data_IF_586241753319
#
_entry.id   IF_586241753319
#
_cell.length_a   1.000
_cell.length_b   1.000
_cell.length_c   1.000
_cell.angle_alpha   90.00
_cell.angle_beta   90.00
_cell.angle_gamma   90.00
#
_symmetry.space_group_name_H-M   'P 1'
#
loop_
_entity.id
_entity.type
_entity.pdbx_description
1 polymer ?
#
# COMPACT_ATOMS: atom_id res chain seq x y z
N UNK A 1 12.26 9.95 10.69
CA UNK A 1 12.44 8.60 10.97
C UNK A 1 11.13 8.24 10.72
N UNK A 2 11.04 6.99 10.21
CA UNK A 2 9.52 6.83 9.80
C UNK A 2 9.60 5.52 11.27
N UNK A 3 7.88 5.29 11.83
CA UNK A 3 7.93 4.04 13.11
C UNK A 3 6.12 3.44 12.49
N UNK A 4 6.21 2.66 13.26
CA UNK A 4 4.95 1.95 13.23
C UNK A 4 4.52 1.99 14.37
N UNK A 5 2.94 1.88 14.63
CA UNK A 5 2.52 2.31 15.73
C UNK A 5 0.87 2.38 14.85
N UNK A 6 0.34 1.70 16.34
CA UNK A 6 -1.87 1.05 15.73
C UNK A 6 -2.26 2.25 15.31
N UNK A 7 -2.79 2.53 13.96
CA UNK A 7 -3.57 3.61 13.33
C UNK A 7 -4.18 3.92 13.91
N UNK A 8 -4.51 5.12 13.21
CA UNK A 8 -5.57 6.13 13.90
C UNK A 8 -6.91 5.23 13.29
N UNK A 9 -6.45 4.79 11.90
CA UNK A 9 -8.27 3.99 11.41
C UNK A 9 -8.95 3.20 12.36
N UNK A 10 -9.50 2.60 12.69
CA UNK A 10 -10.03 1.73 13.21
C UNK A 10 -10.09 0.22 12.24
N UNK A 11 -9.37 -0.58 13.52
CA UNK A 11 -9.65 -2.30 12.67
C UNK A 11 -8.57 -2.05 12.08
N UNK A 12 -7.54 -1.36 11.50
CA UNK A 12 -6.66 -1.49 10.09
C UNK A 12 -4.70 -2.05 11.11
N UNK A 13 -5.03 -2.21 12.21
CA UNK A 13 -3.99 -2.68 12.92
C UNK A 13 -3.12 -1.45 13.18
N UNK A 14 -1.88 -2.10 12.44
CA UNK A 14 -0.70 -1.15 12.70
C UNK A 14 -0.15 -0.37 11.44
N UNK A 15 0.26 1.01 11.44
CA UNK A 15 0.07 1.93 10.58
C UNK A 15 1.21 2.56 10.46
N UNK A 16 1.87 3.15 9.48
CA UNK A 16 3.12 3.93 8.87
C UNK A 16 3.00 5.24 9.52
N UNK A 17 3.96 5.93 10.27
CA UNK A 17 3.96 6.94 10.76
C UNK A 17 5.02 7.68 10.54
N UNK A 18 5.61 9.09 10.41
CA UNK A 18 6.49 9.89 10.42
C UNK A 18 6.65 10.62 12.12
N UNK A 19 8.28 11.14 12.17
CA UNK A 19 8.49 11.95 13.54
C UNK A 19 8.87 13.02 12.80
N UNK A 20 9.44 13.26 11.47
CA UNK A 20 9.54 14.54 11.26
C UNK A 20 8.51 15.18 9.65
N UNK A 21 9.02 16.08 9.72
CA UNK A 21 8.09 16.97 8.34
C UNK A 21 8.90 16.57 7.08
N UNK A 22 7.56 16.03 6.45
CA UNK A 22 7.63 15.54 5.02
C UNK A 22 7.12 16.73 3.89
N UNK A 23 7.72 17.24 3.06
CA UNK A 23 6.94 18.35 2.08
C UNK A 23 6.45 17.13 0.79
N UNK A 24 5.42 17.92 0.31
CA UNK A 24 4.84 17.48 -1.13
C UNK A 24 6.36 16.90 -2.14
N UNK A 25 5.71 16.06 -2.49
CA UNK A 25 6.77 15.27 -3.55
C UNK A 25 7.59 14.71 -3.08
N UNK A 26 8.44 14.73 -1.73
CA UNK A 26 9.33 13.53 -1.17
C UNK A 26 8.70 12.37 -1.34
N UNK A 27 9.65 11.72 -1.53
CA UNK A 27 9.55 9.77 -1.60
C UNK A 27 9.97 9.65 0.06
N UNK A 28 8.83 9.48 0.11
CA UNK A 28 8.57 8.34 1.93
C UNK A 28 9.06 7.42 1.88
N UNK A 29 8.88 6.12 1.49
CA UNK A 29 9.62 5.33 1.35
C UNK A 29 9.71 4.16 0.57
N UNK A 30 10.46 3.48 0.00
CA UNK A 30 9.86 2.19 -1.04
C UNK A 30 8.77 1.32 -1.00
N UNK A 31 8.18 0.93 -1.26
CA UNK A 31 7.63 -0.35 -1.52
C UNK A 31 8.11 -1.88 -1.39
N UNK A 32 8.86 -1.87 -1.07
CA UNK A 32 9.42 -3.48 -0.55
C UNK A 32 8.72 -4.32 -0.91
N UNK A 33 8.75 -5.54 -1.19
CA UNK A 33 8.24 -7.08 -1.41
C UNK A 33 9.62 -7.76 -1.95
N UNK A 34 8.31 -8.83 -2.82
CA UNK A 34 9.56 -10.06 -3.36
C UNK A 34 8.73 -9.94 -4.79
N UNK A 35 9.47 -9.85 -5.66
CA UNK A 35 9.12 -9.67 -7.47
C UNK A 35 8.74 -10.87 -7.72
N UNK A 36 7.29 -11.24 -8.00
CA UNK A 36 6.56 -12.19 -8.64
C UNK A 36 5.74 -11.95 -10.01
N UNK A 37 5.11 -13.18 -10.74
CA UNK A 37 4.80 -12.80 -11.92
C UNK A 37 3.39 -12.92 -11.21
N UNK A 38 2.01 -12.17 -11.40
CA UNK A 38 0.63 -12.26 -11.34
C UNK A 38 0.47 -13.52 -11.20
N UNK A 39 0.44 -14.55 -11.63
CA UNK A 39 -0.18 -15.69 -11.82
C UNK A 39 0.55 -15.74 -10.38
N UNK A 40 1.71 -15.99 -9.51
CA UNK A 40 1.91 -16.22 -8.43
C UNK A 40 0.99 -15.82 -7.49
N UNK A 41 1.07 -14.23 -7.20
CA UNK A 41 -0.20 -13.82 -6.63
C UNK A 41 -1.73 -14.32 -6.55
N UNK A 42 -1.61 -14.72 -7.42
CA UNK A 42 -2.93 -15.61 -7.95
C UNK A 42 -3.00 -16.50 -7.02
N UNK A 43 -1.82 -17.72 -7.18
CA UNK A 43 -1.76 -18.90 -6.27
C UNK A 43 -1.59 -18.62 -4.68
N UNK A 44 -1.21 -17.20 -4.76
CA UNK A 44 -1.26 -17.15 -2.85
C UNK A 44 -2.46 -16.69 -2.39
N UNK A 45 -3.15 -15.99 -3.67
CA UNK A 45 -4.58 -15.41 -3.12
C UNK A 45 -5.21 -16.91 -2.62
N UNK A 46 -5.46 -17.67 -3.62
CA UNK A 46 -5.87 -18.97 -3.19
C UNK A 46 -5.97 -19.77 -1.86
N UNK A 47 -4.78 -19.22 -1.26
CA UNK A 47 -4.28 -19.67 -0.10
C UNK A 47 -4.66 -19.01 1.08
N UNK A 48 -5.34 -17.40 0.91
CA UNK A 48 -5.23 -16.62 1.70
C UNK A 48 -4.48 -15.60 2.25
N UNK A 49 -3.41 -15.62 1.02
CA UNK A 49 -2.01 -15.50 1.44
C UNK A 49 -2.38 -13.98 0.19
N UNK A 50 -3.01 -12.72 0.26
CA UNK A 50 -3.16 -11.68 -0.49
C UNK A 50 -3.62 -10.51 0.12
N UNK A 51 -3.16 -9.12 -0.85
CA UNK A 51 -3.47 -8.08 -0.35
C UNK A 51 -2.31 -7.05 0.07
N UNK A 52 -1.16 -7.65 -0.23
CA UNK A 52 -0.18 -6.83 -0.02
C UNK A 52 0.63 -6.45 -1.86
N UNK A 53 0.02 -7.21 -2.53
CA UNK A 53 0.29 -7.24 -3.89
C UNK A 53 0.27 -5.58 -4.77
N UNK A 54 1.05 -5.12 -5.34
CA UNK A 54 1.17 -4.00 -6.11
C UNK A 54 1.87 -4.16 -7.60
N UNK A 55 0.36 -4.35 -8.74
CA UNK A 55 1.09 -4.63 -10.34
C UNK A 55 1.53 -3.95 -10.92
N UNK A 56 2.71 -4.20 -11.39
CA UNK A 56 3.19 -3.08 -12.73
C UNK A 56 3.13 -3.57 -13.64
N UNK A 57 3.11 -5.12 -13.71
CA UNK A 57 2.88 -5.99 -15.11
C UNK A 57 2.65 -7.73 -14.97
N UNK A 58 2.06 -8.15 -16.07
CA UNK A 58 2.10 -9.29 -15.60
C UNK A 58 3.43 -10.16 -14.91
N UNK A 59 4.63 -9.84 -15.42
CA UNK A 59 5.48 -10.78 -15.65
C UNK A 59 6.13 -10.02 -13.98
N UNK A 60 5.93 -8.52 -13.75
CA UNK A 60 6.68 -7.89 -12.50
C UNK A 60 5.47 -7.33 -11.49
N UNK A 61 4.98 -7.90 -10.44
CA UNK A 61 4.55 -7.43 -9.34
C UNK A 61 4.94 -7.77 -7.84
N UNK A 62 5.09 -6.51 -6.95
CA UNK A 62 5.79 -6.09 -6.04
C UNK A 62 4.90 -7.16 -4.92
N UNK A 63 5.13 -8.30 -4.32
CA UNK A 63 4.36 -8.75 -3.08
C UNK A 63 4.90 -8.84 -1.95
N UNK A 64 4.25 -7.90 -0.99
CA UNK A 64 4.95 -7.63 0.40
C UNK A 64 4.41 -8.63 0.95
N UNK A 65 3.32 -9.82 0.93
CA UNK A 65 3.09 -10.39 1.77
C UNK A 65 3.76 -10.87 3.07
N UNK A 66 4.99 -11.84 2.52
CA UNK A 66 5.51 -12.60 3.47
C UNK A 66 7.16 -10.88 3.59
N UNK A 67 6.77 -10.46 3.35
CA UNK A 67 8.29 -8.97 3.74
C UNK A 67 7.80 -8.20 5.02
N UNK A 68 7.73 -8.56 6.19
CA UNK A 68 7.14 -8.08 7.11
C UNK A 68 7.91 -7.29 7.53
N UNK A 69 8.72 -7.44 7.41
CA UNK A 69 10.16 -5.92 7.81
C UNK A 69 10.36 -4.52 7.16
N UNK A 70 9.24 -4.70 5.91
CA UNK A 70 9.06 -3.79 5.02
C UNK A 70 8.02 -2.72 5.49
N UNK A 71 8.73 -1.49 5.64
CA UNK A 71 7.75 -0.57 6.22
C UNK A 71 6.31 0.29 5.56
N UNK A 72 7.32 0.18 4.00
CA UNK A 72 5.96 0.63 3.41
C UNK A 72 4.28 -0.11 3.37
N UNK A 73 4.71 -1.56 3.59
CA UNK A 73 3.70 -2.42 3.84
C UNK A 73 2.69 -2.02 4.70
N UNK A 74 2.89 -1.29 5.80
CA UNK A 74 2.14 -1.14 6.73
C UNK A 74 1.58 0.60 6.73
N UNK A 75 1.30 1.11 5.36
CA UNK A 75 0.86 2.23 4.96
C UNK A 75 -1.00 1.94 4.79
N UNK A 76 -1.84 2.03 5.41
CA UNK A 76 -2.94 2.00 5.03
C UNK A 76 -3.77 3.50 4.26
N UNK A 77 -5.16 3.04 3.64
CA UNK A 77 -5.80 3.76 3.27
C UNK A 77 -7.17 4.21 3.55
N UNK A 78 -7.04 5.94 3.78
CA UNK A 78 -8.39 6.46 4.48
C UNK A 78 -9.54 6.53 3.65
N UNK A 79 -9.52 6.15 2.76
CA UNK A 79 -10.52 6.14 1.84
C UNK A 79 -11.50 4.57 1.77
N UNK A 80 -11.16 4.23 2.32
CA UNK A 80 -11.84 2.20 2.98
C UNK A 80 -13.61 2.46 3.02
N UNK A 81 -13.92 1.59 3.43
CA UNK A 81 -15.07 0.82 4.52
C UNK A 81 -15.30 2.07 5.62
N UNK A 82 -14.50 1.89 6.59
CA UNK A 82 -14.21 2.61 7.64
C UNK A 82 -13.59 3.84 7.24
N UNK A 83 -14.32 4.91 7.19
CA UNK A 83 -13.81 6.27 7.13
C UNK A 83 -13.90 7.38 8.82
N UNK A 84 -13.10 7.55 8.70
CA UNK A 84 -12.67 9.03 9.74
C UNK A 84 -13.02 10.20 9.90
N UNK A 85 -13.32 10.78 10.23
CA UNK A 85 -13.99 12.34 9.70
C UNK A 85 -12.35 13.00 9.45
N UNK A 86 -11.86 13.60 8.92
CA UNK A 86 -10.84 14.71 9.37
C UNK A 86 -9.72 13.80 8.74
N UNK A 87 -9.63 12.31 8.99
CA UNK A 87 -8.73 11.72 7.83
C UNK A 87 -8.79 11.73 6.79
N UNK A 88 -7.57 11.76 5.90
CA UNK A 88 -7.56 11.53 4.36
C UNK A 88 -6.42 11.30 3.70
N UNK A 89 -5.97 10.76 2.62
CA UNK A 89 -4.40 9.98 1.93
C UNK A 89 -4.00 11.60 2.32
N UNK A 90 -2.56 11.15 2.10
CA UNK A 90 -1.40 11.81 2.26
C UNK A 90 -0.65 11.98 1.21
N UNK A 91 -0.54 10.87 0.72
CA UNK A 91 0.56 10.02 0.06
C UNK A 91 0.04 9.37 -1.60
N UNK A 92 0.90 8.89 -2.14
CA UNK A 92 0.45 8.02 -3.02
C UNK A 92 1.40 7.15 -3.78
N UNK A 93 0.99 5.80 -4.15
CA UNK A 93 1.96 4.80 -4.87
C UNK A 93 2.58 5.67 -6.20
N UNK A 94 3.88 6.03 -6.46
CA UNK A 94 4.52 6.03 -7.88
C UNK A 94 5.47 4.65 -8.20
N UNK A 95 5.24 4.50 -9.90
CA UNK A 95 6.88 3.67 -10.48
C UNK A 95 7.42 4.43 -10.81
N UNK A 96 8.81 4.08 -10.63
CA UNK A 96 9.97 4.99 -10.71
C UNK A 96 11.05 4.14 -11.39
N UNK A 97 12.07 3.92 -12.69
CA UNK A 97 13.07 3.22 -12.95
C UNK A 97 14.06 3.89 -12.31
N UNK A 98 14.75 3.25 -11.18
CA UNK A 98 16.01 3.53 -10.81
C UNK A 98 16.96 2.35 -10.99
N UNK A 99 17.62 2.80 -12.24
CA UNK A 99 19.30 1.91 -12.89
C UNK A 99 18.68 1.08 -13.42
N UNK A 100 17.83 1.44 -14.45
CA UNK A 100 16.96 0.34 -14.77
C UNK A 100 16.09 -0.62 -14.62
N UNK A 101 15.55 -0.65 -13.04
CA UNK A 101 15.04 -1.44 -12.25
C UNK A 101 13.51 -0.38 -12.16
N UNK A 102 12.42 -1.08 -12.36
CA UNK A 102 11.16 -0.42 -11.85
C UNK A 102 10.95 -0.81 -10.59
N UNK A 103 10.65 0.44 -9.74
CA UNK A 103 10.35 0.11 -8.29
C UNK A 103 9.38 0.98 -7.84
N UNK A 104 8.62 0.63 -6.97
CA UNK A 104 6.92 1.39 -6.58
C UNK A 104 7.92 1.92 -5.10
N UNK A 105 7.20 3.42 -5.08
CA UNK A 105 7.62 4.62 -3.98
C UNK A 105 6.17 4.90 -3.36
N UNK A 106 5.91 5.03 -2.48
CA UNK A 106 5.03 6.10 -1.41
C UNK A 106 5.71 7.70 -1.65
N UNK A 107 4.77 8.05 -2.30
CA UNK A 107 5.49 9.68 -2.05
C UNK A 107 4.13 10.34 -1.75
N UNK A 108 4.42 11.40 -0.96
CA UNK A 108 3.95 12.52 -0.17
C UNK A 108 2.84 13.34 -1.30
N UNK A 109 1.57 13.13 -1.31
CA UNK A 109 0.80 14.17 -2.22
C UNK A 109 0.68 15.24 -1.70
N UNK A 110 0.46 15.93 -0.42
CA UNK A 110 0.23 17.18 0.44
C UNK A 110 1.85 17.33 1.47
N UNK A 111 2.01 18.36 2.26
CA UNK A 111 2.80 18.50 3.25
C UNK A 111 2.41 17.25 4.68
N UNK A 112 3.15 16.84 4.90
CA UNK A 112 2.78 16.04 6.21
C UNK A 112 3.43 16.34 7.15
N UNK A 113 2.33 16.99 8.28
CA UNK A 113 3.31 17.07 9.91
C UNK A 113 3.96 16.31 10.72
N UNK A 114 4.79 16.04 11.55
CA UNK A 114 5.71 15.29 12.46
C UNK A 114 4.45 14.46 13.47
N UNK A 115 4.52 13.32 13.56
CA UNK A 115 3.57 12.72 13.99
C UNK A 115 2.14 11.95 13.28
N UNK A 116 2.49 12.52 12.25
CA UNK A 116 1.16 12.06 11.07
C UNK A 116 1.20 10.14 10.74
N UNK A 117 0.32 9.77 10.56
CA UNK A 117 -0.04 8.60 9.56
C UNK A 117 0.45 9.05 8.47
N UNK A 118 1.14 8.20 7.76
CA UNK A 118 1.21 8.24 6.67
C UNK A 118 0.18 7.27 5.82
N UNK A 119 -1.23 8.34 5.22
CA UNK A 119 -2.08 6.97 4.47
C UNK A 119 -2.17 7.39 2.72
N UNK A 120 -2.07 6.40 2.21
CA UNK A 120 -2.07 5.96 0.78
C UNK A 120 -3.23 5.16 0.14
N UNK A 121 -3.65 5.84 -0.90
CA UNK A 121 -4.83 5.53 -1.73
C UNK A 121 -4.07 4.24 -2.32
N UNK A 122 -4.90 3.18 -2.02
CA UNK A 122 -5.27 1.71 -2.56
C UNK A 122 -5.91 1.70 -4.62
N UNK A 123 -6.45 2.31 -4.53
CA UNK A 123 -7.17 2.38 -5.84
C UNK A 123 -8.51 2.56 -5.36
N UNK A 124 -9.38 3.17 -6.08
CA UNK A 124 -10.92 2.59 -6.06
C UNK A 124 -11.71 1.05 -5.91
N UNK A 125 -10.85 0.72 -6.69
CA UNK A 125 -11.88 -1.07 -7.08
C UNK A 125 -11.31 -1.74 -6.40
N UNK A 126 -10.09 -1.51 -5.37
CA UNK A 126 -9.23 -2.20 -4.01
C UNK A 126 -10.74 -2.66 -3.09
N UNK A 127 -11.51 -1.30 -3.08
CA UNK A 127 -12.67 -1.53 -2.21
C UNK A 127 -13.90 -2.11 -2.75
N UNK A 128 -13.62 -1.85 -3.60
CA UNK A 128 -15.64 -2.41 -4.19
C UNK A 128 -15.19 -3.92 -4.16
N UNK A 129 -14.01 -4.30 -4.45
CA UNK A 129 -13.93 -5.53 -4.82
C UNK A 129 -13.57 -6.81 -3.46
N UNK A 130 -13.37 -5.94 -2.25
CA UNK A 130 -13.46 -6.70 -0.91
C UNK A 130 -14.35 -7.46 -0.73
N UNK A 131 -15.49 -7.47 -0.84
CA UNK A 131 -17.07 -7.95 -0.38
C UNK A 131 -17.78 -8.99 -1.71
N UNK A 132 -16.80 -8.95 -2.68
CA UNK A 132 -17.11 -9.79 -4.40
C UNK A 132 -16.35 -11.04 -4.44
N UNK A 133 -16.76 -12.31 -4.06
CA UNK A 133 -16.32 -13.38 -4.20
C UNK A 133 -15.62 -13.14 -5.80
N UNK A 134 -14.20 -13.56 -6.08
CA UNK A 134 -13.56 -12.86 -7.53
C UNK A 134 -14.24 -13.83 -8.20
N UNK A 135 -15.07 -13.52 -8.96
CA UNK A 135 -15.03 -14.94 -10.50
C UNK A 135 -14.50 -14.16 -11.35
N UNK A 136 -13.68 -13.28 -11.06
CA UNK A 136 -12.65 -13.19 -11.83
C UNK A 136 -11.04 -12.92 -11.65
N UNK A 137 -10.14 -12.62 -12.47
CA UNK A 137 -8.69 -12.21 -11.78
C UNK A 137 -8.90 -10.69 -11.41
N UNK A 138 -8.38 -10.91 -10.24
CA UNK A 138 -8.54 -9.21 -9.34
C UNK A 138 -7.98 -7.98 -10.33
N UNK A 139 -8.39 -7.29 -10.08
CA UNK A 139 -7.48 -6.47 -10.58
C UNK A 139 -6.69 -5.28 -10.11
N UNK A 140 -5.53 -5.11 -11.26
CA UNK A 140 -4.32 -4.71 -10.62
C UNK A 140 -4.54 -3.49 -9.79
N UNK A 141 -3.35 -3.67 -8.65
CA UNK A 141 -3.48 -2.55 -7.75
C UNK A 141 -4.53 -2.14 -6.59
N UNK A 142 -5.32 -3.47 -7.25
CA UNK A 142 -6.21 -3.21 -5.93
C UNK A 142 -6.10 -4.85 -5.06
N UNK A 143 -5.00 -5.46 -5.12
CA UNK A 143 -5.25 -5.98 -4.07
C UNK A 143 -4.29 -6.10 -3.13
N UNK A 144 -4.72 -5.55 -2.53
CA UNK A 144 -3.87 -4.64 -1.39
C UNK A 144 -4.87 -4.70 -0.40
N UNK A 145 -4.15 -4.94 0.91
CA UNK A 145 -5.03 -5.21 2.37
C UNK A 145 -4.70 -3.89 2.62
N UNK A 146 -6.12 -3.56 3.29
CA UNK A 146 -6.48 -2.53 4.54
C UNK A 146 -5.77 -3.26 5.79
N UNK A 147 -4.40 -2.91 6.04
CA UNK A 147 -4.15 -3.52 7.31
C UNK A 147 -4.68 -4.54 8.22
#
# INVERSE_FOLDING_TARGET
MLYLKKSTLPNAGKGLFTDHHIKRGEEIVEYKGEIVPWSEVEKRALKGHEGYAFYISERYTVDAYYTKWAMGRYANDATGFVRVKGLRNNSQYIVKRKNGIRKVFIVASRNILPGTEILVSYGGDYWQNLDKKPKKKPKKNNYRKAA
#
